data_IF_727166520558
#
_entry.id   IF_727166520558
#
_cell.length_a   1.000
_cell.length_b   1.000
_cell.length_c   1.000
_cell.angle_alpha   90.00
_cell.angle_beta   90.00
_cell.angle_gamma   90.00
#
_symmetry.space_group_name_H-M   'P 1'
#
loop_
_entity.id
_entity.type
_entity.pdbx_description
1 polymer ?
#
# COMPACT_ATOMS: atom_id res chain seq x y z
N UNK A 1 -14.58 20.02 -23.01
CA UNK A 1 -14.38 19.74 -21.53
C UNK A 1 -15.01 18.73 -20.87
N UNK A 2 -15.97 17.84 -20.99
CA UNK A 2 -16.00 16.78 -20.14
C UNK A 2 -15.45 15.12 -20.38
N UNK A 3 -14.80 15.65 -21.72
CA UNK A 3 -13.55 14.16 -21.14
C UNK A 3 -12.34 14.28 -20.45
N UNK A 4 -11.79 15.55 -20.26
CA UNK A 4 -10.51 15.83 -19.64
C UNK A 4 -10.91 15.16 -17.82
N UNK A 5 -12.18 16.56 -17.80
CA UNK A 5 -12.91 15.92 -16.22
C UNK A 5 -13.28 14.68 -15.86
N UNK A 6 -13.65 13.69 -16.72
CA UNK A 6 -13.67 12.43 -16.60
C UNK A 6 -12.00 11.50 -16.23
N UNK A 7 -11.14 11.98 -17.22
CA UNK A 7 -9.58 11.42 -17.33
C UNK A 7 -8.82 11.57 -15.46
N UNK A 8 -8.99 13.00 -15.29
CA UNK A 8 -8.92 13.43 -13.53
C UNK A 8 -9.36 12.65 -12.95
N UNK A 9 -10.78 12.65 -12.97
CA UNK A 9 -11.28 12.11 -11.66
C UNK A 9 -11.30 10.36 -11.67
N UNK A 10 -10.93 9.81 -13.06
CA UNK A 10 -10.31 8.65 -12.66
C UNK A 10 -8.95 8.75 -12.63
N UNK A 11 -8.20 9.12 -12.65
CA UNK A 11 -6.58 9.39 -12.19
C UNK A 11 -7.17 9.15 -10.53
N UNK A 12 -7.61 10.12 -9.84
CA UNK A 12 -7.62 10.48 -8.85
C UNK A 12 -8.06 9.17 -8.00
N UNK A 13 -9.48 8.79 -8.50
CA UNK A 13 -9.91 7.57 -8.14
C UNK A 13 -9.16 6.07 -7.64
N UNK A 14 -8.27 6.05 -8.83
CA UNK A 14 -7.02 5.07 -8.68
C UNK A 14 -6.01 5.01 -8.20
N UNK A 15 -5.63 6.59 -7.25
CA UNK A 15 -4.79 6.99 -6.50
C UNK A 15 -5.40 6.30 -5.11
N UNK A 16 -6.66 6.95 -4.96
CA UNK A 16 -7.37 6.84 -3.63
C UNK A 16 -7.47 5.30 -3.32
N UNK A 17 -7.95 4.36 -4.86
CA UNK A 17 -8.18 3.05 -4.53
C UNK A 17 -7.06 2.38 -4.09
N UNK A 18 -6.52 2.91 -5.14
CA UNK A 18 -4.60 2.30 -4.37
C UNK A 18 -3.91 2.31 -3.17
N UNK A 19 -4.36 3.63 -2.16
CA UNK A 19 -3.84 4.00 -1.10
C UNK A 19 -5.05 3.19 -0.02
N UNK A 20 -6.44 2.98 -0.37
CA UNK A 20 -7.60 2.43 0.28
C UNK A 20 -6.42 1.17 0.33
N UNK A 21 -6.36 -0.09 -0.59
CA UNK A 21 -5.89 -0.81 -0.84
C UNK A 21 -4.67 -1.33 0.18
N UNK A 22 -3.62 -0.53 -0.29
CA UNK A 22 -2.94 -0.76 0.71
C UNK A 22 -2.71 -0.37 2.31
N UNK A 23 -3.64 0.35 2.68
CA UNK A 23 -4.30 0.00 4.33
C UNK A 23 -5.20 -0.79 4.72
N UNK A 24 -6.03 -1.56 3.67
CA UNK A 24 -6.38 -2.85 4.11
C UNK A 24 -5.49 -3.58 4.35
N UNK A 25 -4.62 -3.89 2.69
CA UNK A 25 -3.31 -5.27 3.62
C UNK A 25 -3.14 -4.99 4.25
N UNK A 26 -2.35 -3.66 4.33
CA UNK A 26 -1.53 -3.55 6.17
C UNK A 26 -1.74 -4.22 7.30
N UNK A 27 -3.25 -3.71 7.10
CA UNK A 27 -4.05 -4.15 8.70
C UNK A 27 -4.29 -5.59 8.59
N UNK A 28 -4.96 -6.00 7.31
CA UNK A 28 -5.02 -7.79 7.51
C UNK A 28 -3.84 -8.33 7.57
N UNK A 29 -2.71 -7.58 7.31
CA UNK A 29 -1.12 -8.56 7.55
C UNK A 29 -0.83 -8.39 8.63
N UNK A 30 -0.88 -6.74 9.24
CA UNK A 30 -0.64 -6.52 10.70
C UNK A 30 -1.47 -7.61 12.09
N UNK A 31 -2.75 -8.03 11.55
CA UNK A 31 -3.76 -8.74 12.63
C UNK A 31 -3.23 -10.14 12.50
N UNK A 32 -2.88 -10.90 10.86
CA UNK A 32 -2.73 -11.97 10.84
C UNK A 32 -1.23 -12.58 11.29
N UNK A 33 -0.50 -11.28 11.54
CA UNK A 33 0.95 -11.40 12.26
C UNK A 33 1.11 -11.56 13.52
N UNK A 34 0.22 -10.28 14.25
CA UNK A 34 -0.41 -10.31 15.91
C UNK A 34 -0.55 -11.68 16.03
N UNK A 35 -1.81 -12.12 15.35
CA UNK A 35 -2.68 -13.30 15.88
C UNK A 35 -1.83 -14.95 15.85
N UNK A 36 -0.66 -14.86 14.89
CA UNK A 36 0.02 -16.10 15.03
C UNK A 36 1.49 -15.97 16.06
N UNK A 37 1.54 -14.51 16.72
CA UNK A 37 2.76 -14.06 17.37
C UNK A 37 3.91 -14.32 16.03
N UNK A 38 4.02 -13.86 15.34
CA UNK A 38 5.00 -13.54 14.39
C UNK A 38 5.58 -12.20 14.02
N UNK A 39 5.26 -11.68 15.14
CA UNK A 39 5.99 -10.10 15.30
C UNK A 39 6.08 -10.00 16.34
N UNK A 40 7.61 -9.40 16.79
CA UNK A 40 8.05 -9.19 17.97
C UNK A 40 7.29 -8.65 18.51
N UNK A 41 7.02 -8.61 19.92
CA UNK A 41 6.21 -7.98 21.21
C UNK A 41 6.24 -5.91 21.03
N UNK A 42 7.37 -5.59 20.12
CA UNK A 42 8.14 -4.59 20.67
C UNK A 42 7.15 -4.05 19.17
N UNK A 43 7.03 -4.36 18.17
CA UNK A 43 6.65 -4.21 16.84
C UNK A 43 5.07 -3.49 16.63
N UNK A 44 4.92 -2.25 16.42
CA UNK A 44 3.78 -2.04 16.56
C UNK A 44 3.23 -2.06 14.97
N UNK A 45 2.09 -1.63 14.77
CA UNK A 45 0.99 -1.44 13.58
C UNK A 45 2.00 -0.34 12.20
N UNK A 46 2.59 0.54 12.80
CA UNK A 46 3.68 1.25 12.21
C UNK A 46 4.84 1.00 11.30
N UNK A 47 5.17 -0.15 11.79
CA UNK A 47 6.62 -0.90 12.03
C UNK A 47 6.29 -1.82 10.60
N UNK A 48 5.07 -2.47 10.15
CA UNK A 48 4.42 -2.98 9.73
C UNK A 48 4.25 -2.22 8.25
N UNK A 49 3.96 -1.07 8.77
CA UNK A 49 3.11 -0.57 7.27
C UNK A 49 4.54 0.33 7.13
N UNK A 50 5.67 0.71 7.58
CA UNK A 50 6.85 1.00 6.92
C UNK A 50 7.51 0.04 6.18
N UNK A 51 7.67 -1.34 7.01
CA UNK A 51 8.09 -2.71 6.11
C UNK A 51 7.27 -2.81 4.50
N UNK A 52 6.12 -2.86 4.62
CA UNK A 52 5.28 -2.81 3.68
C UNK A 52 5.18 -1.57 2.35
N UNK A 53 5.76 -0.91 3.07
CA UNK A 53 5.94 0.48 2.46
C UNK A 53 6.99 0.28 1.25
N UNK A 54 7.74 -0.06 1.89
CA UNK A 54 9.40 0.23 1.50
C UNK A 54 9.39 -1.19 0.56
N UNK A 55 8.87 -2.13 1.14
CA UNK A 55 8.46 -3.51 0.01
C UNK A 55 7.82 -2.70 -1.70
N UNK A 56 6.24 -2.35 -1.42
CA UNK A 56 5.58 -1.64 -2.53
C UNK A 56 6.99 -0.34 -3.21
N UNK A 57 7.69 0.63 -2.68
CA UNK A 57 7.93 1.16 -3.50
C UNK A 57 9.02 0.43 -4.23
N UNK A 58 10.13 -0.23 -3.37
CA UNK A 58 10.77 -1.18 -3.90
C UNK A 58 10.12 -2.33 -5.68
N UNK A 59 9.42 -2.41 -5.73
CA UNK A 59 8.44 -3.31 -6.68
C UNK A 59 8.28 -1.90 -7.47
N UNK A 60 8.02 -0.59 -6.84
CA UNK A 60 7.86 0.49 -8.30
C UNK A 60 8.88 1.20 -8.54
N UNK A 61 9.84 0.49 -8.04
CA UNK A 61 11.69 1.29 -8.77
C UNK A 61 11.63 -0.21 -8.94
N UNK A 62 11.56 -1.19 -9.38
CA UNK A 62 12.29 -2.19 -10.15
C UNK A 62 11.68 -1.88 -11.38
N UNK A 63 10.38 -1.75 -11.64
CA UNK A 63 9.24 -1.68 -12.46
C UNK A 63 9.79 -0.17 -13.23
N UNK A 64 10.38 0.51 -12.48
CA UNK A 64 11.00 1.93 -13.88
C UNK A 64 12.73 0.60 -14.37
N UNK A 65 13.13 0.22 -13.74
CA UNK A 65 14.13 -0.17 -14.11
C UNK A 65 14.34 -1.13 -15.13
N UNK A 66 13.37 -2.14 -14.99
CA UNK A 66 13.07 -3.18 -15.79
C UNK A 66 12.55 -2.40 -17.23
N UNK A 67 11.94 -1.18 -17.28
CA UNK A 67 11.35 -0.67 -18.17
C UNK A 67 12.28 0.39 -19.36
#
# INVERSE_FOLDING_TARGET
>A
MNLERNKSVGKTGEKIGYAFGYFMFTTILFLALTLTNKIPASWTYFHIMGVTLAIALTGTLFKRLLK
#
